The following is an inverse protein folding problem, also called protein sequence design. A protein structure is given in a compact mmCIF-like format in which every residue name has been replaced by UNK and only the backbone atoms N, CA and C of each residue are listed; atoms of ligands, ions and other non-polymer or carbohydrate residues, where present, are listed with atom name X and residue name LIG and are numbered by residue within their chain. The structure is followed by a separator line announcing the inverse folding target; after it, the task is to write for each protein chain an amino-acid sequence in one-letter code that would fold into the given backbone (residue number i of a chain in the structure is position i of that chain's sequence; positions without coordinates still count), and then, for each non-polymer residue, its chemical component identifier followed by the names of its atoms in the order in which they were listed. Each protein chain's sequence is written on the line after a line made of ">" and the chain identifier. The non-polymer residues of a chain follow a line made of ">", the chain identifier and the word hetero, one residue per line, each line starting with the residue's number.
data_IF_416251074617
#
_entry.id   IF_416251074617
#
_cell.length_a   1.000
_cell.length_b   1.000
_cell.length_c   1.000
_cell.angle_alpha   90.00
_cell.angle_beta   90.00
_cell.angle_gamma   90.00
#
_symmetry.space_group_name_H-M   'P 1'
#
loop_
_entity.id
_entity.type
_entity.pdbx_description
1 polymer ?
#
# COMPACT_ATOMS: atom_id res chain seq x y z
N UNK A 1 3.21 1.62 -13.34
CA UNK A 1 2.77 1.28 -12.12
C UNK A 1 2.29 0.18 -12.16
N UNK A 2 2.31 -1.43 -11.50
CA UNK A 2 1.58 -2.44 -11.27
C UNK A 2 1.03 -2.56 -10.13
N UNK A 3 -0.45 -3.08 -10.35
CA UNK A 3 -1.03 -2.98 -9.05
C UNK A 3 -1.89 -4.21 -8.79
N UNK A 4 -2.59 -4.95 -7.76
CA UNK A 4 -3.39 -5.60 -7.70
C UNK A 4 -4.12 -5.75 -6.91
N UNK A 5 -5.66 -6.60 -6.82
CA UNK A 5 -6.57 -6.11 -6.08
C UNK A 5 -7.02 -7.89 -6.06
N UNK A 6 -7.21 -8.43 -4.78
CA UNK A 6 -8.25 -9.59 -4.47
C UNK A 6 -9.71 -9.17 -4.19
N UNK A 7 -10.46 -9.78 -4.89
CA UNK A 7 -11.56 -10.19 -4.12
C UNK A 7 -12.46 -11.30 -4.54
N UNK A 8 -13.13 -11.88 -2.91
CA UNK A 8 -13.71 -13.32 -3.08
C UNK A 8 -15.27 -13.35 -3.91
N UNK A 9 -15.05 -13.71 -4.95
CA UNK A 9 -16.39 -14.33 -5.72
C UNK A 9 -15.94 -15.58 -6.22
N UNK A 10 -17.01 -16.14 -6.99
CA UNK A 10 -16.88 -17.39 -7.83
C UNK A 10 -16.53 -17.42 -9.32
N UNK A 11 -15.41 -18.70 -9.15
CA UNK A 11 -14.55 -18.55 -10.36
C UNK A 11 -15.88 -18.73 -11.81
N UNK A 12 -15.09 -17.75 -12.73
CA UNK A 12 -15.63 -17.41 -13.97
C UNK A 12 -16.04 -16.34 -14.36
N UNK A 13 -16.39 -15.89 -13.42
CA UNK A 13 -17.25 -14.46 -13.44
C UNK A 13 -16.95 -13.53 -14.80
N UNK A 14 -17.58 -12.95 -15.31
CA UNK A 14 -17.28 -11.69 -16.15
C UNK A 14 -17.91 -10.12 -15.40
N UNK A 15 -16.99 -9.27 -16.27
CA UNK A 15 -17.52 -8.01 -16.11
C UNK A 15 -18.24 -7.50 -16.66
N UNK A 16 -19.82 -6.47 -16.09
CA UNK A 16 -20.85 -6.20 -16.87
C UNK A 16 -20.69 -4.87 -17.37
N UNK A 17 -21.42 -4.63 -18.29
CA UNK A 17 -21.59 -3.61 -19.15
C UNK A 17 -21.06 -2.39 -18.56
N UNK A 18 -21.00 -2.00 -17.19
CA UNK A 18 -20.42 -0.34 -16.51
C UNK A 18 -18.73 -0.68 -17.00
N UNK A 19 -18.14 -1.87 -17.50
CA UNK A 19 -16.82 -2.31 -17.04
C UNK A 19 -16.42 -2.03 -16.05
N UNK A 20 -14.78 -2.47 -15.89
CA UNK A 20 -14.03 -3.23 -14.49
C UNK A 20 -13.61 -2.25 -14.22
N UNK A 21 -13.29 -0.37 -13.72
CA UNK A 21 -12.88 0.25 -13.61
C UNK A 21 -14.16 0.95 -12.85
N UNK A 22 -15.47 1.09 -13.35
CA UNK A 22 -16.63 1.36 -12.22
C UNK A 22 -17.33 0.25 -10.90
N UNK A 23 -16.73 -1.28 -11.83
CA UNK A 23 -17.02 -2.40 -10.82
C UNK A 23 -16.00 -2.22 -9.51
N UNK A 24 -14.91 -1.80 -9.82
CA UNK A 24 -13.59 -1.73 -8.72
C UNK A 24 -13.73 -0.49 -7.99
N UNK A 25 -13.87 0.77 -8.18
CA UNK A 25 -14.77 2.09 -7.60
C UNK A 25 -15.58 1.41 -6.32
N UNK A 26 -16.28 0.50 -6.87
CA UNK A 26 -17.58 -0.16 -6.06
C UNK A 26 -17.32 -0.89 -4.98
N UNK A 27 -16.12 -1.87 -5.77
CA UNK A 27 -15.37 -2.55 -4.33
C UNK A 27 -14.67 -1.98 -2.83
N UNK A 28 -14.02 -0.91 -4.11
CA UNK A 28 -12.90 -0.06 -3.02
C UNK A 28 -13.45 1.17 -2.98
N UNK A 29 -14.48 1.70 -2.62
CA UNK A 29 -15.68 2.44 -2.09
C UNK A 29 -15.48 2.56 -0.77
N UNK A 30 -14.68 3.86 -0.28
CA UNK A 30 -14.14 3.82 1.21
C UNK A 30 -12.99 3.75 1.72
N UNK A 31 -12.10 3.08 0.67
CA UNK A 31 -10.98 2.57 1.01
C UNK A 31 -10.23 4.26 0.68
N UNK A 32 -8.78 4.30 1.35
CA UNK A 32 -8.19 5.79 1.38
C UNK A 32 -7.59 5.93 -0.22
N UNK A 33 -7.72 7.17 -0.76
CA UNK A 33 -7.70 8.14 -2.02
C UNK A 33 -6.42 7.53 -2.65
N UNK A 34 -5.37 6.58 -1.93
CA UNK A 34 -4.31 6.23 -3.15
C UNK A 34 -4.62 5.48 -3.56
N UNK A 35 -5.81 4.21 -3.22
CA UNK A 35 -6.31 3.18 -3.70
C UNK A 35 -7.57 3.55 -5.19
N UNK A 36 -8.17 4.49 -5.07
CA UNK A 36 -8.88 5.21 -5.69
C UNK A 36 -8.23 6.11 -7.06
N UNK A 37 -7.48 6.96 -6.44
CA UNK A 37 -6.40 7.60 -7.46
C UNK A 37 -5.89 6.43 -8.82
N UNK A 38 -5.34 5.43 -8.25
CA UNK A 38 -4.55 4.59 -8.62
C UNK A 38 -5.60 4.18 -9.62
N UNK A 39 -6.82 3.41 -9.37
CA UNK A 39 -8.13 3.22 -10.28
C UNK A 39 -8.70 3.76 -11.26
N UNK A 40 -8.41 5.23 -11.00
CA UNK A 40 -9.15 6.26 -12.17
C UNK A 40 -8.04 6.31 -12.36
N UNK A 41 -6.82 6.59 -12.53
CA UNK A 41 -5.58 6.54 -13.16
C UNK A 41 -5.12 5.93 -14.13
N UNK A 42 -5.69 4.26 -13.81
CA UNK A 42 -5.79 3.28 -14.62
C UNK A 42 -6.46 3.04 -16.08
N UNK A 43 -6.12 2.92 -17.22
CA UNK A 43 -6.88 2.37 -18.28
C UNK A 43 -8.03 1.62 -18.42
N UNK A 44 -9.33 1.88 -18.68
CA UNK A 44 -10.01 0.73 -18.35
C UNK A 44 -9.66 -0.91 -19.59
N UNK A 45 -8.86 -0.95 -20.58
CA UNK A 45 -8.54 -2.09 -20.90
C UNK A 45 -6.82 -2.46 -20.44
N UNK A 46 -6.32 -1.82 -19.56
CA UNK A 46 -5.20 -2.27 -18.90
C UNK A 46 -5.83 -2.99 -17.50
N UNK A 47 -6.93 -3.04 -16.89
CA UNK A 47 -7.39 -3.70 -15.92
C UNK A 47 -7.72 -5.08 -16.29
N UNK A 48 -7.27 -6.51 -15.97
CA UNK A 48 -7.26 -7.65 -16.17
C UNK A 48 -7.78 -8.44 -14.66
N UNK A 49 -9.09 -9.13 -15.18
CA UNK A 49 -9.55 -10.22 -13.86
C UNK A 49 -8.98 -11.43 -14.21
N UNK A 50 -8.55 -11.49 -13.44
CA UNK A 50 -7.89 -13.02 -13.50
C UNK A 50 -8.45 -14.08 -12.15
N UNK A 51 -8.75 -15.02 -12.31
CA UNK A 51 -9.74 -15.91 -11.14
C UNK A 51 -7.94 -16.16 -10.90
N UNK A 52 -8.03 -16.51 -9.67
CA UNK A 52 -6.75 -17.49 -9.02
C UNK A 52 -7.08 -18.84 -8.52
N UNK A 53 -6.60 -19.81 -8.72
CA UNK A 53 -6.42 -20.86 -8.24
C UNK A 53 -5.57 -21.35 -7.55
N UNK A 54 -5.47 -22.45 -6.54
CA UNK A 54 -4.53 -23.10 -6.06
C UNK A 54 -4.77 -24.25 -5.89
N UNK A 55 -3.97 -25.20 -5.29
CA UNK A 55 -4.18 -26.46 -5.43
C UNK A 55 -3.86 -27.04 -4.31
N UNK A 56 -4.68 -28.29 -3.75
CA UNK A 56 -4.44 -29.00 -2.38
C UNK A 56 -2.87 -29.56 -2.39
N UNK A 57 -1.75 -29.18 -1.27
CA UNK A 57 -1.11 -29.94 -1.19
C UNK A 57 -0.99 -31.23 -1.33
N UNK A 58 0.08 -31.99 -2.13
CA UNK A 58 0.24 -33.38 -2.86
C UNK A 58 1.19 -34.03 -2.03
N UNK A 59 0.70 -35.00 -1.48
CA UNK A 59 2.12 -36.13 -0.55
C UNK A 59 3.22 -36.75 -1.55
N UNK A 60 2.58 -36.96 -2.67
CA UNK A 60 3.41 -37.83 -3.51
C UNK A 60 3.71 -36.65 -4.66
N UNK A 61 4.61 -36.68 -4.96
CA UNK A 61 5.56 -35.92 -6.15
C UNK A 61 5.93 -36.33 -7.43
N UNK A 62 6.61 -37.96 -7.27
CA UNK A 62 6.79 -38.40 -8.42
C UNK A 62 6.79 -40.05 -8.11
N UNK A 63 7.15 -40.68 -8.95
CA UNK A 63 7.08 -41.78 -9.54
C UNK A 63 8.11 -42.28 -10.08
N UNK A 64 8.89 -43.47 -9.78
CA UNK A 64 9.87 -44.16 -10.78
C UNK A 64 10.87 -42.85 -11.21
N UNK A 65 11.15 -42.76 -12.15
CA UNK A 65 12.11 -42.06 -12.65
C UNK A 65 11.64 -40.33 -13.14
N UNK A 66 10.46 -39.97 -12.33
CA UNK A 66 9.56 -38.91 -12.74
C UNK A 66 9.47 -38.09 -11.22
N UNK A 67 9.84 -36.91 -11.34
CA UNK A 67 9.51 -35.95 -9.95
C UNK A 67 8.71 -34.65 -11.00
N UNK A 68 7.97 -34.14 -10.20
CA UNK A 68 7.34 -32.78 -10.29
C UNK A 68 8.13 -31.68 -9.53
N UNK A 69 8.21 -31.04 -9.52
CA UNK A 69 8.33 -29.08 -8.95
C UNK A 69 7.85 -28.04 -9.15
N UNK A 70 7.92 -26.80 -8.59
CA UNK A 70 7.10 -25.69 -8.49
C UNK A 70 5.71 -25.93 -8.62
N UNK A 71 5.06 -25.11 -9.01
CA UNK A 71 3.53 -24.66 -9.47
C UNK A 71 2.94 -26.45 -9.72
N UNK A 72 3.26 -27.53 -10.55
CA UNK A 72 2.94 -28.91 -10.67
C UNK A 72 2.88 -29.77 -9.20
N UNK A 73 3.26 -28.96 -8.40
CA UNK A 73 3.40 -29.86 -6.81
C UNK A 73 2.13 -28.78 -6.39
N UNK A 74 2.95 -26.94 -6.00
CA UNK A 74 2.59 -26.58 -4.93
C UNK A 74 1.91 -25.70 -5.47
N UNK A 75 1.35 -25.06 -6.91
CA UNK A 75 0.83 -24.26 -6.88
C UNK A 75 -0.68 -23.25 -5.87
N UNK A 76 -0.43 -22.37 -5.35
CA UNK A 76 -0.35 -21.11 -4.11
C UNK A 76 -0.62 -20.03 -4.68
N UNK A 77 -1.84 -19.33 -4.16
CA UNK A 77 -2.01 -18.28 -4.07
C UNK A 77 -1.28 -17.30 -4.15
N UNK A 78 -0.98 -15.99 -4.88
CA UNK A 78 -0.13 -15.40 -4.76
C UNK A 78 0.36 -14.20 -3.52
N UNK A 79 -0.32 -14.10 -2.39
CA UNK A 79 -0.45 -13.05 -1.43
C UNK A 79 1.14 -13.14 -0.96
N UNK A 80 1.92 -14.10 -0.50
CA UNK A 80 3.10 -14.26 -0.15
C UNK A 80 4.48 -13.89 -1.24
N UNK A 81 4.10 -13.67 -2.45
CA UNK A 81 4.46 -13.46 -3.53
C UNK A 81 5.95 -14.75 -3.60
N UNK A 82 5.41 -16.14 -3.23
CA UNK A 82 6.81 -17.38 -2.80
C UNK A 82 6.37 -18.45 -3.80
N UNK A 83 5.34 -18.35 -4.63
CA UNK A 83 5.69 -19.32 -5.81
C UNK A 83 6.87 -19.74 -6.80
N UNK A 84 7.62 -18.83 -7.37
CA UNK A 84 8.87 -18.63 -7.66
C UNK A 84 9.81 -19.24 -7.20
N UNK A 85 9.82 -18.11 -5.72
CA UNK A 85 11.59 -18.76 -4.72
C UNK A 85 11.08 -20.03 -4.30
N UNK A 86 10.38 -20.78 -4.43
CA UNK A 86 9.70 -22.36 -3.71
C UNK A 86 10.29 -22.92 -4.91
N UNK A 87 9.60 -22.55 -6.13
CA UNK A 87 10.29 -23.65 -7.03
C UNK A 87 11.53 -22.84 -8.11
N UNK A 88 12.68 -22.49 -7.03
CA UNK A 88 14.19 -22.07 -7.32
C UNK A 88 14.26 -22.91 -6.20
N UNK A 89 14.48 -22.82 -4.98
CA UNK A 89 14.67 -23.93 -4.27
C UNK A 89 14.49 -25.52 -4.46
N UNK A 90 13.36 -25.71 -5.03
CA UNK A 90 12.85 -27.00 -5.21
C UNK A 90 13.60 -27.36 -6.52
N UNK A 91 14.37 -26.73 -7.90
CA UNK A 91 15.59 -27.40 -8.61
C UNK A 91 16.90 -27.04 -7.75
N UNK A 92 17.45 -26.39 -6.86
CA UNK A 92 18.39 -26.71 -6.43
C UNK A 92 18.54 -27.59 -5.71
N UNK A 93 17.73 -28.04 -4.44
CA UNK A 93 17.50 -28.94 -3.52
C UNK A 93 17.39 -30.30 -5.38
N UNK A 94 16.84 -30.51 -5.53
CA UNK A 94 17.15 -31.71 -7.06
C UNK A 94 18.21 -32.08 -7.24
N UNK A 95 18.79 -30.49 -7.55
CA UNK A 95 20.36 -30.68 -8.68
C UNK A 95 21.29 -31.56 -7.04
N UNK A 96 21.20 -30.96 -6.37
CA UNK A 96 21.83 -31.02 -4.72
C UNK A 96 21.95 -32.97 -4.76
N UNK A 97 20.49 -33.64 -4.64
CA UNK A 97 20.28 -34.70 -4.75
C UNK A 97 20.71 -35.36 -5.90
N UNK A 98 20.64 -35.07 -7.17
CA UNK A 98 21.13 -35.90 -8.04
C UNK A 98 22.57 -35.82 -7.86
N UNK A 99 23.48 -35.07 -7.49
CA UNK A 99 24.98 -34.72 -8.06
C UNK A 99 25.32 -35.85 -6.64
N UNK A 100 24.64 -35.85 -5.23
CA UNK A 100 24.93 -36.91 -4.30
C UNK A 100 24.97 -38.28 -4.84
N UNK A 101 23.99 -38.56 -5.90
CA UNK A 101 23.70 -39.79 -6.11
C UNK A 101 24.88 -39.92 -7.64
N UNK A 102 25.19 -39.15 -8.37
CA UNK A 102 26.02 -39.38 -9.12
C UNK A 102 27.42 -39.82 -8.55
N UNK A 103 27.81 -39.21 -7.37
CA UNK A 103 28.96 -39.20 -6.65
C UNK A 103 29.14 -40.78 -6.18
N UNK A 104 28.18 -40.98 -5.89
CA UNK A 104 27.50 -42.04 -4.57
C UNK A 104 28.22 -43.45 -5.65
N UNK A 105 27.20 -42.99 -6.78
CA UNK A 105 27.72 -43.88 -8.10
C UNK A 105 29.17 -44.70 -8.51
N UNK A 106 29.57 -42.97 -8.56
CA UNK A 106 31.09 -43.33 -8.94
C UNK A 106 31.67 -43.75 -8.15
N UNK A 107 31.74 -43.79 -6.83
CA UNK A 107 32.95 -44.15 -6.02
C UNK A 107 31.79 -45.81 -5.59
N UNK A 108 30.75 -46.36 -5.99
CA UNK A 108 30.59 -47.79 -5.69
C UNK A 108 30.61 -48.64 -7.29
N UNK A 109 30.76 -47.66 -8.20
CA UNK A 109 30.80 -48.15 -9.42
C UNK A 109 29.42 -48.88 -9.70
N UNK A 110 28.55 -48.48 -9.19
CA UNK A 110 27.03 -49.49 -9.18
C UNK A 110 25.84 -48.02 -10.08
N UNK A 111 24.86 -48.47 -10.71
CA UNK A 111 24.24 -47.74 -11.44
C UNK A 111 23.77 -46.32 -10.59
N UNK A 112 23.12 -45.48 -11.26
CA UNK A 112 22.59 -44.48 -10.34
C UNK A 112 21.54 -44.47 -10.12
N UNK A 113 21.25 -44.54 -8.48
CA UNK A 113 20.16 -44.66 -8.32
C UNK A 113 19.14 -43.77 -7.92
N UNK A 114 18.64 -43.14 -8.94
CA UNK A 114 17.63 -41.77 -9.59
C UNK A 114 16.64 -41.92 -8.90
N UNK A 115 15.57 -42.98 -8.53
CA UNK A 115 14.43 -43.26 -7.54
C UNK A 115 14.90 -42.69 -6.43
N UNK A 116 15.75 -42.98 -5.49
CA UNK A 116 16.20 -42.63 -3.87
C UNK A 116 16.42 -41.07 -4.11
N UNK A 117 17.31 -40.94 -5.08
CA UNK A 117 17.59 -39.56 -5.15
C UNK A 117 16.32 -38.63 -5.40
N UNK A 118 15.15 -38.99 -6.20
CA UNK A 118 14.33 -38.04 -6.72
C UNK A 118 13.25 -37.92 -5.01
N UNK A 119 13.45 -39.70 -4.22
CA UNK A 119 12.38 -39.51 -3.21
C UNK A 119 12.92 -38.53 -1.89
N UNK A 120 14.20 -38.42 -2.11
CA UNK A 120 14.98 -37.64 -1.00
C UNK A 120 15.23 -35.99 -0.94
N UNK A 121 14.73 -35.34 -2.35
CA UNK A 121 14.52 -34.37 -2.88
C UNK A 121 13.16 -34.10 -2.25
N UNK A 122 11.73 -34.86 -2.23
CA UNK A 122 10.84 -34.71 -2.27
C UNK A 122 10.45 -34.24 -0.79
N UNK A 123 10.93 -35.55 0.35
CA UNK A 123 11.40 -35.39 1.39
C UNK A 123 12.03 -34.23 2.22
N UNK A 124 13.02 -33.70 1.53
CA UNK A 124 13.57 -32.46 1.83
C UNK A 124 12.87 -31.01 2.13
N UNK A 125 12.04 -30.79 0.77
CA UNK A 125 10.91 -29.73 0.26
C UNK A 125 9.93 -30.23 1.12
N UNK A 126 9.34 -31.04 1.03
CA UNK A 126 7.83 -31.40 1.50
C UNK A 126 7.31 -30.42 2.57
N UNK A 127 8.06 -30.60 3.61
CA UNK A 127 7.91 -29.47 5.21
C UNK A 127 7.72 -28.12 4.86
N UNK A 128 8.76 -27.63 4.25
CA UNK A 128 9.25 -26.52 3.72
C UNK A 128 7.85 -25.77 3.04
N UNK A 129 7.41 -26.83 2.02
CA UNK A 129 6.55 -25.92 1.13
C UNK A 129 4.85 -25.87 1.41
N UNK A 130 4.52 -27.24 2.12
CA UNK A 130 3.34 -27.31 2.91
C UNK A 130 3.18 -26.16 3.79
N UNK A 131 4.41 -25.51 4.64
CA UNK A 131 4.50 -24.38 5.28
C UNK A 131 3.83 -23.08 4.45
N UNK A 132 4.55 -23.00 4.02
CA UNK A 132 4.54 -22.04 2.80
C UNK A 132 3.21 -21.85 2.03
N UNK A 133 2.64 -22.79 1.98
CA UNK A 133 1.75 -22.73 1.20
C UNK A 133 -0.23 -22.62 2.12
N UNK A 134 0.75 -23.00 3.37
CA UNK A 134 -0.60 -23.01 4.76
C UNK A 134 -0.67 -21.31 4.93
N UNK A 135 0.63 -20.87 4.72
CA UNK A 135 0.55 -19.19 4.94
C UNK A 135 0.17 -18.49 4.39
N UNK A 136 0.52 -18.87 3.41
CA UNK A 136 -0.37 -18.27 2.02
C UNK A 136 -1.84 -18.56 1.50
N UNK A 137 -2.80 -19.46 2.00
CA UNK A 137 -3.89 -19.46 2.42
C UNK A 137 -4.61 -18.85 3.36
N UNK A 138 -3.93 -18.65 4.66
CA UNK A 138 -3.90 -18.37 5.76
C UNK A 138 -3.95 -16.58 5.75
N UNK A 139 -3.47 -15.86 5.09
CA UNK A 139 -2.97 -14.80 4.45
C UNK A 139 -4.07 -14.29 3.60
N UNK A 140 -4.71 -15.05 3.18
CA UNK A 140 -5.74 -15.00 1.85
C UNK A 140 -6.95 -15.09 3.05
N UNK A 141 -7.40 -15.55 3.44
CA UNK A 141 -8.69 -16.13 4.34
C UNK A 141 -8.53 -14.87 5.67
N UNK A 142 -7.88 -13.98 6.00
CA UNK A 142 -7.13 -13.08 6.87
C UNK A 142 -7.37 -11.75 6.08
N UNK A 143 -7.18 -11.36 5.01
CA UNK A 143 -7.48 -10.43 4.23
C UNK A 143 -9.01 -10.13 3.57
N UNK A 144 -9.12 -11.66 3.86
CA UNK A 144 -11.01 -11.65 2.88
C UNK A 144 -11.90 -11.53 4.05
N UNK A 145 -11.71 -11.60 5.17
CA UNK A 145 -12.67 -11.81 6.31
C UNK A 145 -12.02 -10.90 7.88
N UNK A 146 -10.70 -10.21 6.98
CA UNK A 146 -10.99 -9.00 8.01
C UNK A 146 -11.77 -7.86 8.52
N UNK A 147 -12.35 -7.36 9.70
CA UNK A 147 -13.17 -6.30 9.44
C UNK A 147 -12.52 -5.55 10.39
N UNK A 148 -12.83 -4.04 10.15
CA UNK A 148 -12.13 -2.85 10.82
C UNK A 148 -12.98 -3.02 11.98
N UNK A 149 -14.08 -2.60 11.75
CA UNK A 149 -15.20 -2.45 12.92
C UNK A 149 -16.34 -3.63 13.18
N UNK A 150 -16.91 -3.17 14.28
CA UNK A 150 -18.37 -4.00 14.81
C UNK A 150 -19.57 -3.34 13.78
N UNK A 151 -20.07 -4.32 13.53
CA UNK A 151 -21.10 -3.80 12.66
C UNK A 151 -21.12 -4.59 10.92
N UNK A 152 -19.92 -4.29 10.78
CA UNK A 152 -19.98 -5.13 9.25
C UNK A 152 -20.13 -6.12 8.69
N UNK A 153 -20.92 -6.43 7.86
CA UNK A 153 -21.09 -7.69 7.38
C UNK A 153 -22.20 -8.07 8.35
N UNK A 154 -22.34 -7.64 9.30
CA UNK A 154 -23.89 -8.32 10.86
C UNK A 154 -25.25 -8.18 10.26
N UNK A 155 -25.78 -8.08 8.67
CA UNK A 155 -26.85 -7.97 8.64
C UNK A 155 -27.86 -6.86 9.22
N UNK A 156 -28.59 -7.18 10.36
CA UNK A 156 -29.72 -6.63 11.08
C UNK A 156 -28.99 -5.37 11.93
N UNK A 157 -27.65 -6.02 12.24
CA UNK A 157 -26.67 -5.07 12.79
C UNK A 157 -25.81 -3.83 12.20
N UNK A 158 -25.70 -3.84 10.77
CA UNK A 158 -25.30 -3.00 10.41
C UNK A 158 -25.22 -0.94 10.91
N UNK A 159 -26.26 -0.99 11.98
CA UNK A 159 -26.58 0.15 12.49
C UNK A 159 -25.03 0.18 13.36
N UNK A 160 -24.53 -0.70 14.00
CA UNK A 160 -23.08 -0.71 14.39
C UNK A 160 -22.14 -0.05 13.89
N UNK A 161 -22.10 -0.29 12.61
CA UNK A 161 -21.20 0.19 11.52
C UNK A 161 -21.44 1.78 11.67
N UNK A 162 -21.76 2.52 12.26
CA UNK A 162 -21.91 4.33 11.95
C UNK A 162 -20.51 4.64 13.76
N UNK A 163 -21.09 4.15 14.67
CA UNK A 163 -20.32 3.98 15.57
C UNK A 163 -19.01 3.70 15.87
N UNK A 164 -18.64 2.91 14.43
CA UNK A 164 -16.81 2.43 14.12
C UNK A 164 -16.32 2.04 15.55
N UNK A 165 -17.30 1.05 16.44
CA UNK A 165 -16.62 0.43 17.20
C UNK A 165 -15.35 -0.72 16.84
N UNK A 166 -13.99 -0.53 17.18
CA UNK A 166 -13.08 -1.49 16.76
C UNK A 166 -13.37 -2.75 16.91
N UNK A 167 -13.28 -3.49 16.31
CA UNK A 167 -13.04 -5.04 16.15
C UNK A 167 -12.37 -5.70 17.39
N UNK A 168 -12.80 -6.32 18.21
CA UNK A 168 -11.97 -7.26 19.17
C UNK A 168 -10.51 -8.49 18.80
N UNK A 169 -11.35 -8.40 17.46
CA UNK A 169 -9.57 -9.48 16.64
C UNK A 169 -9.16 -8.46 16.29
N UNK A 170 -9.04 -7.05 15.91
CA UNK A 170 -8.40 -6.11 15.36
C UNK A 170 -7.46 -6.05 16.68
N UNK A 171 -7.52 -5.61 17.78
CA UNK A 171 -7.12 -5.50 19.18
C UNK A 171 -5.97 -6.53 19.10
N UNK A 172 -6.75 -7.53 19.56
CA UNK A 172 -5.84 -9.31 19.89
C UNK A 172 -5.33 -9.59 18.14
N UNK A 173 -5.53 -9.53 17.40
CA UNK A 173 -4.69 -9.97 15.95
C UNK A 173 -3.71 -9.05 16.03
N UNK A 174 -3.53 -7.61 16.27
CA UNK A 174 -2.40 -6.89 15.97
C UNK A 174 -1.41 -6.97 17.39
N UNK A 175 -1.60 -7.23 18.45
CA UNK A 175 -0.85 -8.34 19.47
C UNK A 175 0.10 -9.63 19.05
N UNK A 176 -0.80 -10.44 18.11
CA UNK A 176 -0.19 -11.42 18.07
C UNK A 176 0.88 -10.88 16.39
N UNK A 177 0.19 -10.62 15.63
CA UNK A 177 1.09 -9.69 14.27
C UNK A 177 2.43 -9.32 14.78
N UNK A 178 2.22 -8.82 15.79
CA UNK A 178 3.30 -7.72 16.27
C UNK A 178 4.56 -8.75 16.67
N UNK A 179 4.03 -9.75 17.05
CA UNK A 179 4.42 -10.65 18.00
C UNK A 179 5.16 -11.62 16.85
N UNK A 180 4.55 -12.20 15.91
CA UNK A 180 4.66 -13.32 15.14
C UNK A 180 5.31 -12.86 13.59
N UNK A 181 5.29 -11.49 13.43
CA UNK A 181 5.46 -11.12 12.38
C UNK A 181 7.11 -10.94 11.49
N UNK A 182 8.02 -10.54 12.87
CA UNK A 182 9.44 -10.92 12.42
C UNK A 182 9.69 -12.19 12.24
N UNK A 183 9.56 -12.84 12.78
CA UNK A 183 9.94 -14.43 12.57
C UNK A 183 9.32 -15.22 11.90
N UNK A 184 7.96 -14.64 11.25
CA UNK A 184 7.32 -14.86 10.05
C UNK A 184 7.77 -14.62 8.53
N UNK A 185 8.42 -13.42 8.71
CA UNK A 185 9.12 -12.22 7.38
C UNK A 185 10.51 -12.98 7.17
N UNK A 186 11.16 -13.27 8.92
CA UNK A 186 12.59 -13.94 8.31
C UNK A 186 12.59 -15.36 7.83
N UNK A 187 11.45 -16.15 8.28
CA UNK A 187 11.19 -17.60 7.94
C UNK A 187 10.73 -17.49 6.36
N UNK A 188 9.56 -16.62 5.83
CA UNK A 188 9.44 -16.18 4.42
C UNK A 188 10.56 -15.91 3.41
N UNK A 189 10.95 -14.66 4.08
CA UNK A 189 12.31 -13.87 3.65
C UNK A 189 13.87 -14.61 3.36
N UNK A 190 13.82 -14.85 4.46
CA UNK A 190 15.47 -15.80 4.75
C UNK A 190 15.24 -16.60 4.52
N UNK A 191 14.19 -17.67 4.27
CA UNK A 191 14.33 -19.30 4.04
C UNK A 191 14.72 -20.49 5.20
N UNK A 192 14.66 -20.84 5.27
CA UNK A 192 14.88 -22.37 6.28
C UNK A 192 16.47 -22.68 6.35
N UNK A 193 16.97 -22.13 7.54
CA UNK A 193 18.22 -22.04 7.64
C UNK A 193 18.60 -23.45 8.41
N UNK A 194 17.99 -24.61 8.55
CA UNK A 194 18.49 -25.91 9.18
C UNK A 194 19.70 -26.40 8.05
N UNK A 195 19.42 -26.47 7.10
CA UNK A 195 20.33 -27.32 5.80
C UNK A 195 21.29 -25.99 4.94
N UNK A 196 21.68 -24.92 5.02
CA UNK A 196 22.47 -24.44 4.05
C UNK A 196 24.02 -23.84 4.46
N UNK A 197 24.60 -24.62 4.22
CA UNK A 197 25.37 -24.39 4.99
C UNK A 197 26.50 -23.86 3.50
N UNK A 198 27.15 -22.84 3.59
CA UNK A 198 28.69 -22.55 2.86
C UNK A 198 28.17 -21.47 1.60
N UNK A 199 26.87 -20.25 2.01
CA UNK A 199 26.80 -19.06 1.21
C UNK A 199 27.61 -17.80 1.30
N UNK A 200 28.05 -17.41 0.26
CA UNK A 200 27.66 -16.08 0.13
C UNK A 200 28.53 -15.84 -1.77
N UNK A 201 27.61 -15.02 -2.80
CA UNK A 201 28.24 -13.48 -2.75
C UNK A 201 26.73 -12.78 -3.47
N UNK A 202 25.90 -12.98 -2.82
CA UNK A 202 24.48 -12.25 -3.05
C UNK A 202 23.89 -11.94 -1.75
N UNK A 203 23.08 -11.24 -1.52
CA UNK A 203 22.19 -10.69 -0.07
C UNK A 203 22.97 -11.41 1.15
N UNK A 204 23.03 -10.49 1.99
CA UNK A 204 24.18 -10.91 3.69
C UNK A 204 23.47 -10.77 4.39
N UNK A 205 23.46 -11.92 5.51
CA UNK A 205 22.22 -11.99 6.68
C UNK A 205 22.78 -11.54 8.23
N UNK A 206 23.48 -10.22 8.23
CA UNK A 206 23.53 -8.96 8.70
C UNK A 206 21.99 -8.17 8.32
N UNK A 207 21.24 -8.06 7.03
CA UNK A 207 20.49 -7.36 6.85
C UNK A 207 19.03 -7.95 7.16
N UNK A 208 18.98 -7.76 8.77
CA UNK A 208 17.49 -7.55 8.90
C UNK A 208 16.41 -7.03 8.09
N UNK A 209 15.23 -6.84 8.16
CA UNK A 209 14.18 -6.14 8.10
C UNK A 209 14.35 -5.21 8.91
N UNK A 210 14.63 -4.13 8.53
CA UNK A 210 14.11 -3.11 9.30
C UNK A 210 12.96 -2.88 11.01
N UNK A 211 14.28 -3.22 11.88
CA UNK A 211 13.34 -3.42 13.45
C UNK A 211 12.47 -2.10 13.63
N UNK A 212 12.63 -1.11 12.82
CA UNK A 212 11.54 0.16 12.81
C UNK A 212 10.43 -0.72 12.52
N UNK A 213 10.14 -1.25 11.90
CA UNK A 213 8.99 -1.92 11.60
C UNK A 213 7.24 -1.41 12.77
N UNK A 214 8.19 -2.15 14.09
CA UNK A 214 7.57 -1.55 15.08
C UNK A 214 7.07 -0.10 15.68
N UNK A 215 8.09 0.69 15.07
CA UNK A 215 8.11 2.46 15.05
C UNK A 215 6.97 2.92 14.51
N UNK A 216 7.16 2.56 13.37
CA UNK A 216 6.42 2.69 12.29
C UNK A 216 5.17 2.51 11.83
N UNK A 217 4.41 1.23 12.90
CA UNK A 217 3.22 0.81 13.51
C UNK A 217 2.61 1.66 14.32
N UNK A 218 3.62 2.55 15.07
CA UNK A 218 2.82 3.51 16.51
C UNK A 218 3.46 4.82 15.73
N UNK A 219 4.30 5.87 15.56
CA UNK A 219 4.43 6.74 14.97
C UNK A 219 4.20 6.88 13.48
N UNK A 220 2.73 7.19 13.52
CA UNK A 220 2.57 7.96 11.96
C UNK A 220 2.74 9.06 11.45
N UNK A 221 3.90 10.27 12.52
CA UNK A 221 4.48 10.82 12.44
C UNK A 221 5.86 10.79 11.93
N UNK A 222 6.44 9.66 12.25
CA UNK A 222 8.01 8.93 11.14
C UNK A 222 7.75 8.85 10.16
N UNK A 223 6.49 8.17 9.72
CA UNK A 223 6.35 7.44 8.44
C UNK A 223 5.79 8.85 7.58
N UNK A 224 5.09 10.27 7.91
CA UNK A 224 4.98 10.95 7.16
C UNK A 224 5.98 12.19 7.53
N UNK A 225 7.25 11.75 8.10
CA UNK A 225 8.20 13.08 7.92
C UNK A 225 9.54 12.09 7.18
N UNK A 226 9.26 10.36 6.65
CA UNK A 226 9.73 9.93 6.34
C UNK A 226 9.61 10.19 4.25
N UNK A 227 8.31 10.42 4.03
CA UNK A 227 7.48 11.21 3.06
C UNK A 227 8.20 11.80 2.26
N UNK A 228 9.05 12.20 1.24
CA UNK A 228 9.74 12.25 0.20
C UNK A 228 8.52 13.01 -0.37
N UNK A 229 7.71 14.27 -0.20
CA UNK A 229 7.04 14.47 -1.74
C UNK A 229 6.30 16.09 -1.39
N UNK A 230 5.72 16.35 -2.76
CA UNK A 230 5.20 17.82 -2.84
C UNK A 230 3.68 17.72 -2.03
N UNK A 231 3.47 18.67 -1.20
CA UNK A 231 2.25 18.65 -1.09
C UNK A 231 1.22 19.60 -1.65
N UNK A 232 0.04 19.15 -1.72
CA UNK A 232 -1.07 19.72 -3.04
C UNK A 232 -2.43 19.79 -1.89
N UNK A 233 -2.74 21.29 -2.09
CA UNK A 233 -4.58 21.56 -1.49
C UNK A 233 -5.30 20.91 -3.03
N UNK A 234 -5.84 19.97 -3.22
CA UNK A 234 -6.81 19.68 -5.04
C UNK A 234 -7.91 19.43 -4.47
N UNK A 235 -8.51 20.92 -4.87
CA UNK A 235 -9.84 20.99 -4.95
C UNK A 235 -11.05 19.51 -5.15
N UNK A 236 -11.79 18.94 -4.50
CA UNK A 236 -12.52 18.35 -3.60
C UNK A 236 -14.12 18.75 -4.01
N UNK A 237 -15.10 17.65 -4.16
CA UNK A 237 -16.49 18.22 -4.82
C UNK A 237 -17.43 18.46 -5.91
N UNK A 238 -18.29 18.31 -6.40
CA UNK A 238 -18.63 19.22 -7.78
C UNK A 238 -19.46 20.92 -8.08
N UNK A 239 -19.18 21.43 -6.93
CA UNK A 239 -19.52 22.87 -6.38
C UNK A 239 -18.61 23.43 -6.54
N UNK A 240 -17.19 23.20 -6.32
CA UNK A 240 -16.03 23.76 -6.29
C UNK A 240 -15.91 24.85 -6.78
N UNK A 241 -15.40 25.70 -6.28
CA UNK A 241 -15.40 27.14 -7.12
C UNK A 241 -13.79 27.43 -7.85
N UNK A 242 -12.58 26.73 -7.04
CA UNK A 242 -11.27 26.69 -7.49
C UNK A 242 -11.22 24.99 -8.03
N UNK A 243 -10.77 25.16 -9.55
CA UNK A 243 -10.85 23.94 -10.32
C UNK A 243 -9.16 23.81 -10.52
N UNK A 244 -7.93 24.44 -10.02
CA UNK A 244 -6.46 23.89 -10.06
C UNK A 244 -6.39 23.71 -8.15
N UNK A 245 -5.27 22.58 -8.07
CA UNK A 245 -4.86 22.08 -7.14
C UNK A 245 -3.68 23.33 -6.77
N UNK A 246 -3.59 23.92 -5.55
CA UNK A 246 -3.12 24.99 -4.53
C UNK A 246 -1.52 24.25 -4.49
N UNK A 247 -0.43 24.16 -4.61
CA UNK A 247 1.28 23.95 -4.36
C UNK A 247 1.17 24.36 -2.61
N UNK A 248 1.68 23.51 -1.88
CA UNK A 248 2.40 23.79 -0.78
C UNK A 248 3.80 23.27 -0.80
N UNK A 249 4.92 24.48 -0.49
CA UNK A 249 6.26 24.08 -0.50
C UNK A 249 6.41 24.16 0.88
N UNK A 250 7.10 23.00 1.09
CA UNK A 250 8.03 22.65 2.39
C UNK A 250 9.20 23.28 2.46
N UNK A 251 10.24 23.96 1.79
CA UNK A 251 10.93 24.90 1.56
C UNK A 251 10.85 26.44 2.13
N UNK A 252 9.58 26.55 2.30
CA UNK A 252 9.22 28.21 2.98
C UNK A 252 8.54 27.72 4.81
N UNK A 253 9.38 27.50 5.17
CA UNK A 253 9.11 27.63 6.90
C UNK A 253 9.03 28.73 7.55
N UNK A 254 9.68 29.64 6.97
CA UNK A 254 9.22 30.93 7.61
C UNK A 254 8.25 31.98 6.72
N UNK A 255 7.56 31.61 5.90
CA UNK A 255 6.52 32.15 4.93
C UNK A 255 5.26 31.82 4.53
N UNK A 256 4.33 31.72 5.39
CA UNK A 256 2.86 31.49 5.33
C UNK A 256 1.86 32.20 4.65
N UNK A 257 1.15 31.23 4.19
CA UNK A 257 0.49 31.16 2.69
C UNK A 257 -0.86 32.05 3.67
N UNK A 258 -1.47 32.76 3.07
CA UNK A 258 -2.30 33.34 3.29
C UNK A 258 -4.05 33.27 2.28
N UNK A 259 -4.97 32.25 3.30
CA UNK A 259 -6.11 32.23 2.68
C UNK A 259 -7.26 33.42 2.73
N UNK A 260 -7.63 33.89 1.89
CA UNK A 260 -8.84 34.49 1.22
C UNK A 260 -9.96 35.11 0.16
N UNK A 261 -10.87 35.80 0.40
CA UNK A 261 -11.64 36.10 -0.90
C UNK A 261 -11.05 37.20 -1.77
N UNK A 262 -9.90 37.56 -1.44
CA UNK A 262 -9.52 38.47 -1.94
C UNK A 262 -8.00 38.79 -2.26
N UNK A 263 -7.20 39.12 -3.47
CA UNK A 263 -5.37 39.09 -3.16
C UNK A 263 -5.05 40.20 -2.03
N UNK A 264 -4.16 39.87 -0.87
CA UNK A 264 -3.67 41.05 -0.45
C UNK A 264 -2.13 41.61 -0.95
N UNK A 265 -1.75 42.86 -1.36
CA UNK A 265 -0.80 43.37 -1.64
C UNK A 265 0.66 42.73 -0.78
N UNK A 266 0.42 42.91 0.68
CA UNK A 266 1.50 42.79 1.13
C UNK A 266 2.28 40.81 1.58
N UNK A 267 1.45 40.14 0.56
CA UNK A 267 1.68 38.90 0.69
C UNK A 267 1.34 38.72 -0.34
N UNK A 268 1.45 38.96 -1.88
CA UNK A 268 1.54 38.79 -3.13
C UNK A 268 1.31 36.89 -3.77
N UNK A 269 3.20 37.07 -3.63
CA UNK A 269 3.34 35.62 -3.59
C UNK A 269 3.14 34.11 -3.03
N UNK A 270 2.08 34.50 -1.41
CA UNK A 270 1.73 33.61 -1.20
C UNK A 270 0.38 33.48 -0.80
N UNK A 271 -0.46 34.72 -1.03
CA UNK A 271 -1.79 34.67 -1.13
C UNK A 271 -2.61 33.85 -1.80
N UNK A 272 -3.18 32.89 -1.34
CA UNK A 272 -4.28 32.31 -2.07
C UNK A 272 -5.86 32.57 -2.06
N UNK A 273 -6.10 32.97 -3.39
CA UNK A 273 -7.32 33.75 -3.86
C UNK A 273 -8.17 32.76 -4.03
N UNK A 274 -9.87 32.41 -2.93
CA UNK A 274 -10.61 31.50 -3.16
C UNK A 274 -11.47 32.52 -3.30
N UNK A 275 -12.29 32.88 -4.77
CA UNK A 275 -13.43 33.17 -4.63
C UNK A 275 -15.00 33.12 -4.39
N UNK A 276 -14.83 32.69 -2.91
CA UNK A 276 -16.42 32.25 -2.32
C UNK A 276 -17.03 33.01 -1.33
N UNK A 277 -18.37 33.35 -1.73
CA UNK A 277 -19.06 34.00 -0.71
C UNK A 277 -18.60 33.49 0.96
N UNK A 278 -18.76 32.41 1.37
CA UNK A 278 -18.39 31.92 2.62
C UNK A 278 -16.36 32.34 3.28
N UNK A 279 -16.10 32.60 2.12
CA UNK A 279 -14.82 32.79 2.23
C UNK A 279 -14.56 34.44 2.50
N UNK A 280 -13.83 34.59 4.16
CA UNK A 280 -13.61 36.10 4.62
C UNK A 280 -12.71 36.40 3.68
N UNK A 281 -12.71 37.87 3.24
CA UNK A 281 -11.15 38.53 3.48
C UNK A 281 -9.87 37.97 3.55
N UNK A 282 -9.76 37.73 4.74
CA UNK A 282 -8.58 37.18 5.41
C UNK A 282 -9.37 36.10 6.06
N UNK A 283 -9.69 34.64 5.98
CA UNK A 283 -10.15 33.36 6.11
C UNK A 283 -9.16 32.82 6.99
N UNK A 284 -7.77 32.21 6.56
CA UNK A 284 -7.03 31.20 7.45
C UNK A 284 -6.17 31.41 6.84
N UNK A 285 -4.96 31.23 7.82
CA UNK A 285 -3.51 31.22 7.47
C UNK A 285 -2.50 29.50 7.65
N UNK A 286 -1.84 29.26 6.85
CA UNK A 286 -1.68 27.64 6.56
C UNK A 286 0.26 27.96 6.40
N UNK A 287 0.75 27.14 7.75
CA UNK A 287 2.26 27.85 8.08
C UNK A 287 3.57 25.87 7.74
N UNK A 288 4.05 25.84 7.21
CA UNK A 288 4.61 24.38 7.92
C UNK A 288 5.98 24.78 8.82
N UNK A 289 5.70 23.95 10.04
CA UNK A 289 6.85 24.25 10.85
C UNK A 289 6.70 22.38 11.44
N UNK A 290 8.01 22.60 12.10
CA UNK A 290 8.55 21.14 12.58
C UNK A 290 8.38 19.91 11.60
N UNK A 291 8.51 19.87 10.61
CA UNK A 291 8.14 18.80 9.80
C UNK A 291 6.45 18.80 9.18
N UNK A 292 5.70 19.74 9.58
CA UNK A 292 4.19 19.31 9.40
C UNK A 292 3.65 20.57 9.14
N UNK A 293 2.15 20.60 8.25
CA UNK A 293 1.75 21.54 7.79
C UNK A 293 0.54 22.12 8.85
N UNK A 294 0.67 23.11 9.29
CA UNK A 294 -1.06 23.53 10.31
C UNK A 294 -1.66 24.92 9.68
N UNK A 295 -2.61 24.80 9.90
CA UNK A 295 -3.58 25.70 9.58
C UNK A 295 -4.27 26.48 10.76
N UNK A 296 -4.67 27.54 10.79
CA UNK A 296 -4.94 28.79 10.89
C UNK A 296 -6.32 29.39 10.93
N UNK A 297 -7.67 29.20 11.69
CA UNK A 297 -8.60 30.43 11.14
C UNK A 297 -8.12 31.63 11.74
N UNK A 298 -8.72 32.47 10.84
CA UNK A 298 -8.22 34.06 10.81
C UNK A 298 -9.30 34.98 11.62
N UNK A 299 -10.24 33.74 12.54
CA UNK A 299 -11.31 34.36 12.94
C UNK A 299 -12.39 34.47 11.59
N UNK A 300 -12.27 33.63 11.12
CA UNK A 300 -13.18 33.59 9.49
C UNK A 300 -14.88 33.59 10.02
N UNK A 301 -15.76 34.59 9.09
CA UNK A 301 -17.18 34.57 9.39
C UNK A 301 -17.90 33.48 9.36
N UNK A 302 -17.47 32.24 8.96
CA UNK A 302 -18.16 31.00 8.50
C UNK A 302 -17.22 30.03 8.72
N UNK A 303 -16.55 30.30 9.27
CA UNK A 303 -15.58 29.18 9.86
C UNK A 303 -14.36 28.15 8.95
N UNK A 304 -13.53 27.55 9.22
CA UNK A 304 -13.06 26.91 9.17
C UNK A 304 -12.84 25.17 9.29
N UNK A 305 -13.18 24.25 8.29
CA UNK A 305 -13.20 22.94 8.62
C UNK A 305 -12.36 21.74 8.54
N UNK A 306 -11.89 20.98 9.34
CA UNK A 306 -11.37 19.68 8.69
C UNK A 306 -11.86 18.38 9.12
N UNK A 307 -12.13 17.57 8.10
CA UNK A 307 -12.58 16.04 7.83
C UNK A 307 -11.34 14.97 7.85
N UNK A 308 -10.89 14.37 9.16
CA UNK A 308 -10.01 13.78 8.89
C UNK A 308 -10.04 12.40 8.40
N UNK A 309 -8.75 11.58 8.38
CA UNK A 309 -9.24 10.09 7.60
C UNK A 309 -9.92 9.50 8.42
N UNK A 310 -10.32 9.39 9.29
CA UNK A 310 -11.71 9.17 9.65
C UNK A 310 -13.09 9.27 9.57
N UNK A 311 -13.17 10.43 8.41
CA UNK A 311 -14.18 11.35 8.54
C UNK A 311 -15.05 12.12 9.60
N UNK A 312 -14.39 12.23 10.39
CA UNK A 312 -14.58 13.33 11.60
C UNK A 312 -14.71 14.34 11.41
N UNK A 313 -15.39 15.41 11.14
CA UNK A 313 -15.34 16.75 11.01
C UNK A 313 -15.62 17.76 11.76
N UNK A 314 -14.59 18.27 12.23
CA UNK A 314 -14.48 19.36 13.25
C UNK A 314 -14.01 20.90 12.90
N UNK A 315 -14.46 21.78 13.61
CA UNK A 315 -14.42 23.36 13.37
C UNK A 315 -13.11 23.55 13.38
N UNK A 316 -11.69 24.03 13.17
CA UNK A 316 -10.51 24.66 13.66
C UNK A 316 -10.88 25.98 14.47
N UNK A 317 -10.03 25.82 15.78
CA UNK A 317 -10.55 26.83 16.57
C UNK A 317 -9.71 28.41 16.59
N UNK A 318 -10.49 29.33 16.36
CA UNK A 318 -9.63 30.71 15.59
C UNK A 318 -8.43 31.22 16.31
N UNK A 319 -7.52 31.77 15.67
CA UNK A 319 -6.23 31.46 16.14
C UNK A 319 -5.22 30.54 16.91
N UNK A 320 -5.96 29.46 16.82
CA UNK A 320 -4.98 28.44 17.63
C UNK A 320 -4.77 27.56 16.41
N UNK A 321 -3.56 26.97 16.29
CA UNK A 321 -2.99 25.92 15.03
C UNK A 321 -3.03 24.46 15.47
N UNK A 322 -4.36 24.15 14.06
CA UNK A 322 -4.74 22.70 13.81
C UNK A 322 -3.86 21.85 12.68
N UNK A 323 -3.23 20.97 13.10
CA UNK A 323 -2.44 19.83 12.49
C UNK A 323 -3.60 19.62 11.48
N UNK A 324 -3.09 19.52 10.29
CA UNK A 324 -3.29 18.67 9.09
C UNK A 324 -2.23 17.83 8.48
N UNK A 325 -2.83 16.61 8.10
CA UNK A 325 -2.22 15.19 7.58
C UNK A 325 -2.71 14.89 6.11
N UNK A 326 -2.03 13.97 5.15
CA UNK A 326 -2.11 13.82 3.89
C UNK A 326 -3.49 13.25 3.73
N UNK A 327 -4.47 13.19 2.92
CA UNK A 327 -5.39 12.86 2.70
C UNK A 327 -7.02 13.49 3.88
N UNK A 328 -7.00 14.13 4.51
CA UNK A 328 -7.52 15.26 5.38
C UNK A 328 -8.14 15.86 4.36
N UNK A 329 -9.13 16.52 4.13
CA UNK A 329 -10.07 17.38 3.64
C UNK A 329 -10.61 18.67 4.87
N UNK A 330 -10.55 19.64 3.93
CA UNK A 330 -10.24 21.57 4.42
C UNK A 330 -11.50 22.05 3.83
N UNK A 331 -12.28 22.52 4.43
CA UNK A 331 -13.14 23.15 3.86
C UNK A 331 -13.07 24.65 4.55
N UNK A 332 -13.26 25.76 3.51
CA UNK A 332 -13.16 27.18 3.82
C UNK A 332 -14.32 27.53 3.85
N UNK A 333 -15.09 27.92 4.90
CA UNK A 333 -17.08 28.11 5.13
C UNK A 333 -17.38 26.58 5.10
N UNK A 334 -18.55 26.73 5.05
CA UNK A 334 -19.93 25.49 5.40
C UNK A 334 -20.60 25.30 3.89
N UNK A 335 -20.62 25.85 2.68
CA UNK A 335 -21.41 25.87 1.76
C UNK A 335 -20.77 24.68 1.23
N UNK A 336 -19.45 24.20 0.97
CA UNK A 336 -18.62 23.13 0.16
C UNK A 336 -18.27 23.46 -0.76
N UNK A 337 -17.99 24.89 -1.25
CA UNK A 337 -18.06 25.62 -2.75
C UNK A 337 -16.26 25.48 -2.71
N UNK A 338 -15.95 25.66 -1.03
CA UNK A 338 -14.12 25.44 -1.23
C UNK A 338 -13.53 24.42 -0.11
N UNK A 339 -13.65 23.38 -0.52
CA UNK A 339 -13.47 22.17 -0.07
C UNK A 339 -12.00 21.59 -1.27
N UNK A 340 -10.85 21.52 -0.14
CA UNK A 340 -9.74 20.83 -0.78
C UNK A 340 -8.85 19.79 0.29
N UNK A 341 -8.51 18.58 -0.73
CA UNK A 341 -8.31 17.46 -0.35
C UNK A 341 -6.55 17.40 -0.18
N UNK A 342 -6.35 17.06 0.96
CA UNK A 342 -4.41 17.58 1.23
C UNK A 342 -3.85 15.83 0.29
N UNK A 343 -3.20 16.63 -0.29
CA UNK A 343 -2.60 14.92 -1.25
C UNK A 343 -1.05 15.47 -1.27
N UNK A 344 0.00 14.24 -1.12
CA UNK A 344 1.37 14.20 -1.04
C UNK A 344 1.93 13.40 -2.19
N UNK A 345 2.05 13.90 -3.59
CA UNK A 345 2.58 13.50 -4.59
C UNK A 345 4.29 13.05 -4.69
N UNK A 346 4.85 11.73 -4.58
CA UNK A 346 6.02 11.61 -4.72
C UNK A 346 6.82 12.44 -5.75
N UNK A 347 7.60 13.16 -5.71
CA UNK A 347 8.46 13.44 -6.75
C UNK A 347 9.35 12.72 -7.96
N UNK A 348 8.78 12.22 -8.83
CA UNK A 348 9.96 11.24 -9.83
C UNK A 348 10.97 11.35 -9.75
N UNK A 349 11.82 10.64 -9.74
CA UNK A 349 13.92 10.55 -9.38
C UNK A 349 13.57 11.61 -10.51
N UNK A 350 14.92 12.52 -9.95
CA UNK A 350 14.91 13.68 -11.17
C UNK A 350 15.52 12.95 -12.31
N UNK A 351 15.82 12.75 -13.55
CA UNK A 351 16.42 12.40 -14.07
C UNK A 351 17.19 13.77 -14.88
N UNK A 352 18.52 14.01 -13.89
CA UNK A 352 19.12 14.76 -13.91
C UNK A 352 19.78 14.94 -15.08
N UNK A 353 19.31 14.98 -16.39
CA UNK A 353 19.47 15.32 -17.41
C UNK A 353 18.93 16.44 -18.09
N UNK A 354 18.82 17.77 -19.12
CA UNK A 354 18.01 18.68 -19.77
C UNK A 354 17.19 19.11 -19.07
N UNK A 355 17.76 20.12 -17.64
CA UNK A 355 17.72 21.73 -17.56
C UNK A 355 18.83 22.28 -18.09
N UNK A 356 19.24 22.51 -19.13
CA UNK A 356 19.67 23.19 -20.06
C UNK A 356 18.39 24.87 -20.20
N UNK A 357 19.49 25.81 -19.42
CA UNK A 357 18.72 26.72 -19.93
C UNK A 357 18.10 26.93 -21.28
N UNK A 358 16.96 27.68 -20.79
CA UNK A 358 15.94 28.65 -22.26
C UNK A 358 15.04 29.73 -21.44
N UNK A 359 15.97 30.10 -21.27
CA UNK A 359 15.14 31.84 -21.67
C UNK A 359 15.33 32.11 -22.74
N UNK A 360 14.21 32.22 -23.36
CA UNK A 360 14.04 33.06 -24.66
C UNK A 360 11.91 33.22 -24.85
N UNK A 361 11.37 34.16 -25.02
CA UNK A 361 10.78 34.34 -25.56
C UNK A 361 10.07 33.78 -26.86
N UNK A 362 8.38 33.34 -26.99
CA UNK A 362 8.22 33.94 -28.35
C UNK A 362 6.76 32.96 -28.70
N UNK A 363 5.41 33.55 -27.92
CA UNK A 363 4.36 34.15 -28.70
C UNK A 363 4.14 32.89 -29.95
N UNK A 364 2.66 33.11 -30.18
CA UNK A 364 1.25 32.60 -31.08
C UNK A 364 2.03 32.40 -32.15
N UNK A 365 1.62 31.42 -33.14
CA UNK A 365 0.24 31.41 -34.55
C UNK A 365 -0.04 29.94 -34.32
#
# INVERSE_FOLDING_TARGET
>A
MQWYAFHKEPAGGVDGPEGKKERLLKIFEGWCDNVVDLILATDEEAILRRDIYDRTPIFTWGRGRVTLLGDSVHAMQPNLGQGGCMAIEDGYQLAVELEKACKKSNESKTPIDIVSALKSYERARRLRVAVIHGLARSAAVMASTYKAYLGVGLGPLSFLTKFRIPHPGRVGGRFFIDLAMPLMLSWVLGGNSSKLEGRSPCCKLSDKASDNLRTWFRDDDALERAMNGEWFLVPSGSENVVSQPIYLSVSHENEPYLIGSESHEDFSRTSIVIPSAQVSKMHARISYKDGAFYLIDLQSEHGTYVTDNEGRRYRVSSNFPARFRPSDTIEFGSDKKAIFRVKVIGTPPNNNSERKEAGEILQAV
#
